data_IF_749944316303
#
_entry.id   IF_749944316303
#
_cell.length_a   1.000
_cell.length_b   1.000
_cell.length_c   1.000
_cell.angle_alpha   90.00
_cell.angle_beta   90.00
_cell.angle_gamma   90.00
#
_symmetry.space_group_name_H-M   'P 1'
#
loop_
_entity.id
_entity.type
_entity.pdbx_description
1 polymer ?
#
# COMPACT_ATOMS: atom_id res chain seq x y z
N UNK A 1 -9.56 17.93 -6.99
CA UNK A 1 -8.54 17.87 -7.83
C UNK A 1 -7.54 17.26 -7.87
N UNK A 2 -7.33 16.60 -7.21
CA UNK A 2 -5.83 15.56 -7.63
C UNK A 2 -5.48 15.35 -8.81
N UNK A 3 -5.17 15.86 -9.43
CA UNK A 3 -3.88 15.34 -10.48
C UNK A 3 -4.07 13.68 -10.55
N UNK A 4 -4.79 13.13 -11.04
CA UNK A 4 -4.33 11.59 -11.39
C UNK A 4 -3.02 11.09 -11.90
N UNK A 5 -2.28 10.97 -10.76
CA UNK A 5 -1.00 10.29 -11.16
C UNK A 5 -0.76 9.61 -12.44
N UNK A 6 -0.58 10.17 -13.63
CA UNK A 6 -0.90 9.00 -14.68
C UNK A 6 -0.13 7.71 -14.64
N UNK A 7 -1.24 7.05 -14.68
CA UNK A 7 -1.07 5.79 -13.90
C UNK A 7 -0.35 4.80 -15.22
N UNK A 8 0.60 5.25 -16.02
CA UNK A 8 1.06 4.27 -16.61
C UNK A 8 2.08 2.94 -15.98
N UNK A 9 1.03 1.51 -16.22
CA UNK A 9 1.38 1.03 -15.77
C UNK A 9 2.48 0.30 -16.74
N UNK A 10 3.64 -0.36 -15.75
CA UNK A 10 4.95 -0.30 -16.42
C UNK A 10 4.83 -1.48 -17.32
N UNK A 11 5.48 -1.16 -18.85
CA UNK A 11 5.34 -1.84 -19.78
C UNK A 11 6.12 -3.18 -19.41
N UNK A 12 7.01 -3.21 -18.78
CA UNK A 12 8.05 -4.55 -18.44
C UNK A 12 6.74 -5.54 -17.61
N UNK A 13 6.27 -5.17 -16.55
CA UNK A 13 5.32 -5.50 -15.66
C UNK A 13 4.47 -5.72 -16.29
N UNK A 14 3.34 -5.53 -17.60
CA UNK A 14 2.38 -6.04 -18.46
C UNK A 14 2.74 -7.08 -19.36
N UNK A 15 4.42 -6.98 -19.65
CA UNK A 15 4.38 -7.94 -20.98
C UNK A 15 4.94 -9.35 -19.68
N UNK A 16 5.29 -9.02 -18.36
CA UNK A 16 5.68 -10.33 -17.15
C UNK A 16 4.28 -10.92 -17.12
N UNK A 17 2.87 -9.93 -17.04
CA UNK A 17 1.89 -10.49 -16.73
C UNK A 17 1.53 -11.26 -17.51
N UNK A 18 1.42 -10.81 -18.95
CA UNK A 18 0.72 -11.28 -20.28
C UNK A 18 1.23 -12.76 -20.45
N UNK A 19 2.92 -12.73 -19.83
CA UNK A 19 3.66 -13.82 -20.58
C UNK A 19 3.23 -14.79 -19.85
N UNK A 20 2.86 -14.71 -18.16
CA UNK A 20 3.06 -15.98 -16.96
C UNK A 20 1.44 -16.42 -16.70
N UNK A 21 0.32 -14.97 -17.39
CA UNK A 21 -1.02 -15.70 -16.78
C UNK A 21 -1.65 -15.91 -18.26
N UNK A 22 -1.13 -15.73 -19.08
CA UNK A 22 -1.83 -16.11 -20.62
C UNK A 22 -3.16 -14.56 -21.09
N UNK A 23 -3.39 -14.16 -19.84
CA UNK A 23 -4.44 -12.84 -20.02
C UNK A 23 -4.23 -11.98 -21.35
N UNK A 24 -5.17 -11.85 -22.09
CA UNK A 24 -5.39 -10.54 -22.69
C UNK A 24 -4.36 -9.15 -22.44
N UNK A 25 -3.78 -8.27 -23.76
CA UNK A 25 -2.93 -7.65 -22.85
C UNK A 25 -3.53 -6.47 -22.04
N UNK A 26 -4.92 -6.17 -22.91
CA UNK A 26 -6.00 -5.23 -22.38
C UNK A 26 -6.41 -5.47 -20.70
N UNK A 27 -7.04 -6.67 -20.66
CA UNK A 27 -7.24 -7.25 -19.33
C UNK A 27 -5.91 -7.22 -18.55
N UNK A 28 -4.96 -7.48 -18.89
CA UNK A 28 -3.49 -7.62 -17.99
C UNK A 28 -3.48 -6.25 -17.28
N UNK A 29 -3.41 -5.22 -18.69
CA UNK A 29 -3.56 -3.67 -17.80
C UNK A 29 -4.08 -3.37 -16.69
N UNK A 30 -5.68 -3.10 -17.27
CA UNK A 30 -6.13 -3.65 -16.37
C UNK A 30 -6.62 -3.48 -14.83
N UNK A 31 -5.96 -5.39 -14.98
CA UNK A 31 -5.88 -5.59 -13.58
C UNK A 31 -4.71 -5.38 -12.70
N UNK A 32 -3.58 -4.70 -13.63
CA UNK A 32 -2.15 -4.15 -13.61
C UNK A 32 -2.41 -2.80 -12.38
N UNK A 33 -3.54 -1.83 -13.03
CA UNK A 33 -3.86 -0.65 -12.90
C UNK A 33 -4.64 -0.71 -11.95
N UNK A 34 -5.57 -1.47 -11.72
CA UNK A 34 -6.68 -1.94 -10.85
C UNK A 34 -5.41 -2.30 -9.17
N UNK A 35 -4.74 -3.30 -9.14
CA UNK A 35 -3.53 -3.63 -8.18
C UNK A 35 -3.15 -2.33 -7.92
N UNK A 36 -2.57 -1.36 -8.82
CA UNK A 36 -1.09 -0.35 -8.67
C UNK A 36 -2.25 1.07 -7.77
N UNK A 37 -3.25 1.10 -8.63
CA UNK A 37 -4.38 2.01 -7.93
C UNK A 37 -5.17 0.90 -6.49
N UNK A 38 -4.99 0.27 -6.01
CA UNK A 38 -5.37 -0.52 -4.93
C UNK A 38 -4.08 0.12 -3.66
N UNK A 39 -3.16 -0.37 -4.68
CA UNK A 39 -1.63 0.18 -3.97
C UNK A 39 -0.85 1.58 -3.87
N UNK A 40 -1.94 2.39 -4.24
CA UNK A 40 -1.31 4.08 -4.13
C UNK A 40 -1.50 4.72 -2.89
N UNK A 41 -1.74 4.09 -2.41
CA UNK A 41 -1.75 4.37 -0.66
C UNK A 41 -0.09 4.50 -0.01
N UNK A 42 0.61 5.66 0.07
CA UNK A 42 2.13 5.44 0.81
C UNK A 42 1.68 4.80 1.78
N UNK A 43 2.66 4.37 2.21
CA UNK A 43 3.30 3.75 3.44
C UNK A 43 2.85 4.75 4.68
N UNK A 44 2.98 6.00 5.17
CA UNK A 44 2.36 7.09 5.40
C UNK A 44 1.10 7.13 5.05
N UNK A 45 0.48 7.22 4.46
CA UNK A 45 -1.36 7.26 4.50
C UNK A 45 -1.53 6.32 4.85
N UNK A 46 -1.08 5.46 4.31
CA UNK A 46 -1.73 4.18 5.49
C UNK A 46 -1.63 3.68 7.03
N UNK A 47 -0.72 4.01 7.30
CA UNK A 47 -0.37 4.18 8.91
C UNK A 47 -1.23 5.21 9.63
N UNK A 48 -1.59 6.79 8.76
CA UNK A 48 -2.27 7.66 9.60
C UNK A 48 -3.86 6.59 9.49
N UNK A 49 -4.12 5.89 8.20
CA UNK A 49 -5.77 5.94 8.26
C UNK A 49 -5.93 4.51 9.23
N UNK A 50 -5.18 3.74 8.97
CA UNK A 50 -4.50 2.01 9.76
C UNK A 50 -4.68 2.67 11.22
N UNK A 51 -3.70 3.69 11.69
CA UNK A 51 -3.89 3.80 13.46
C UNK A 51 -5.27 4.33 13.61
N UNK A 52 -5.63 5.31 12.76
CA UNK A 52 -7.18 6.21 13.11
C UNK A 52 -7.86 4.91 13.43
N UNK A 53 -8.51 3.68 12.67
CA UNK A 53 -9.33 2.87 12.65
C UNK A 53 -8.85 1.43 13.91
N UNK A 54 -8.20 1.30 13.97
CA UNK A 54 -7.80 0.73 15.05
C UNK A 54 -7.98 1.09 16.96
N UNK A 55 -7.52 2.70 16.79
CA UNK A 55 -7.95 3.38 17.93
C UNK A 55 -9.10 3.43 18.21
N UNK A 56 -9.88 3.74 16.64
CA UNK A 56 -11.86 3.67 16.84
C UNK A 56 -12.10 2.06 17.56
N UNK A 57 -11.59 1.11 17.09
CA UNK A 57 -11.84 0.13 17.24
C UNK A 57 -11.22 -0.63 19.02
N UNK A 58 -10.80 0.87 19.92
CA UNK A 58 -10.56 0.32 21.12
C UNK A 58 -9.27 -0.11 21.06
N UNK A 59 -8.52 -0.39 20.34
CA UNK A 59 -7.69 -0.83 20.67
C UNK A 59 -5.65 -0.49 21.58
N UNK A 60 -5.46 -0.68 22.04
CA UNK A 60 -4.59 -0.18 23.37
C UNK A 60 -3.67 0.36 22.72
N UNK A 61 -2.56 1.07 22.43
CA UNK A 61 -1.85 2.05 21.94
C UNK A 61 -0.38 1.57 21.74
N UNK A 62 0.03 1.01 22.71
CA UNK A 62 0.88 -0.33 22.43
C UNK A 62 0.89 -1.21 21.20
N UNK A 63 -0.58 -1.87 21.09
CA UNK A 63 -0.48 -2.65 20.39
C UNK A 63 -0.83 -2.74 19.04
N UNK A 64 -1.09 -1.12 19.24
CA UNK A 64 -0.98 -0.74 17.51
C UNK A 64 -0.05 -0.41 16.75
N UNK A 65 1.14 -0.20 17.34
CA UNK A 65 2.46 -0.14 16.74
C UNK A 65 3.08 -1.28 16.13
N UNK A 66 2.90 -2.27 17.76
CA UNK A 66 2.89 -3.91 17.04
C UNK A 66 2.40 -3.88 15.79
N UNK A 67 1.14 -3.78 15.68
CA UNK A 67 0.13 -4.15 14.67
C UNK A 67 0.39 -3.57 12.93
N UNK A 68 0.39 -2.48 13.06
CA UNK A 68 1.29 -1.79 12.13
C UNK A 68 2.63 -2.31 11.86
N UNK A 69 3.56 -2.37 12.40
CA UNK A 69 4.85 -3.29 11.79
C UNK A 69 4.19 -4.68 11.26
N UNK A 70 3.78 -5.59 12.08
CA UNK A 70 3.26 -6.97 11.16
C UNK A 70 2.48 -6.46 9.97
N UNK A 71 1.77 -5.60 9.63
CA UNK A 71 0.80 -5.13 8.58
C UNK A 71 1.80 -4.37 7.64
N UNK A 72 2.78 -3.92 7.98
CA UNK A 72 3.49 -3.60 6.88
C UNK A 72 4.84 -4.28 6.16
N UNK A 73 5.18 -5.26 6.62
CA UNK A 73 6.00 -6.28 6.43
C UNK A 73 5.60 -7.13 5.62
N UNK A 74 4.15 -6.96 5.43
CA UNK A 74 3.14 -8.33 4.76
C UNK A 74 2.96 -7.09 3.15
N UNK A 75 3.16 -6.21 3.54
CA UNK A 75 2.32 -5.60 2.14
C UNK A 75 3.33 -5.39 0.87
N UNK A 76 2.12 -5.70 -0.50
CA UNK A 76 3.06 -5.93 -1.84
C UNK A 76 3.95 -5.11 -2.38
N UNK A 77 3.79 -3.71 -1.20
CA UNK A 77 4.47 -2.56 -1.76
C UNK A 77 5.11 -2.29 -0.59
N UNK A 78 6.25 -2.99 -0.31
CA UNK A 78 6.86 -2.79 1.30
C UNK A 78 6.86 -1.72 1.55
N UNK A 79 6.75 -1.29 2.31
CA UNK A 79 7.90 0.06 3.04
C UNK A 79 8.88 -0.51 3.35
N UNK A 80 9.75 0.20 3.70
CA UNK A 80 11.42 -0.20 4.29
C UNK A 80 10.87 -0.27 6.09
N UNK A 81 11.51 -1.36 6.69
CA UNK A 81 11.23 -1.35 7.93
C UNK A 81 10.93 -0.38 8.92
N UNK A 82 10.08 -0.07 9.19
CA UNK A 82 9.68 1.13 10.09
C UNK A 82 9.86 0.67 11.60
N UNK A 83 10.54 1.51 12.19
CA UNK A 83 10.68 1.68 13.58
C UNK A 83 9.41 1.86 14.59
N UNK A 84 8.67 1.71 15.57
CA UNK A 84 7.97 2.63 16.49
C UNK A 84 8.05 4.18 16.00
N UNK A 85 9.28 5.04 16.26
CA UNK A 85 9.72 6.20 16.35
C UNK A 85 9.38 6.69 14.64
N UNK A 86 9.72 6.38 13.69
CA UNK A 86 8.77 6.60 12.38
C UNK A 86 7.62 6.24 12.08
N UNK A 87 7.18 5.33 13.08
CA UNK A 87 5.24 5.29 12.79
C UNK A 87 4.64 6.37 13.60
N UNK A 88 5.40 7.15 14.94
CA UNK A 88 4.95 7.88 15.57
C UNK A 88 5.14 8.86 15.13
N UNK A 89 6.16 9.49 14.40
CA UNK A 89 6.26 10.40 13.73
C UNK A 89 5.31 10.70 12.31
N UNK A 90 5.24 10.09 11.87
CA UNK A 90 4.26 9.72 10.76
C UNK A 90 2.73 9.93 11.24
N UNK A 91 2.55 9.25 12.34
CA UNK A 91 0.90 10.08 12.98
C UNK A 91 0.98 10.98 13.88
N UNK A 92 2.31 11.86 14.47
CA UNK A 92 1.81 12.77 15.22
C UNK A 92 3.33 14.08 15.00
N UNK A 93 3.82 13.74 14.34
CA UNK A 93 5.14 14.85 13.62
C UNK A 93 4.50 15.65 12.41
#
# INVERSE_FOLDING_TARGET
>A
MLEAVEDEVPEELLRHVVRTTGLPGGLARRVVSDVMGYFVETAEEYVVRRHAELRRAGVGNARIWVLLREELDVRPVAAPPLSERQLRRIVYG
#
